data_IF_161669708689
#
_entry.id   IF_161669708689
#
_cell.length_a   1.000
_cell.length_b   1.000
_cell.length_c   1.000
_cell.angle_alpha   90.00
_cell.angle_beta   90.00
_cell.angle_gamma   90.00
#
_symmetry.space_group_name_H-M   'P 1'
#
loop_
_entity.id
_entity.type
_entity.pdbx_description
1 polymer ?
#
# COMPACT_ATOMS: atom_id res chain seq x y z
N UNK A 1 -66.50 41.35 15.98
CA UNK A 1 -67.20 41.78 14.47
C UNK A 1 -66.51 40.53 13.64
N UNK A 2 -67.22 40.53 12.81
CA UNK A 2 -66.55 39.25 11.33
C UNK A 2 -64.61 39.66 11.27
N UNK A 3 -63.91 38.59 10.80
CA UNK A 3 -64.53 36.94 10.48
C UNK A 3 -63.43 35.93 10.14
N UNK A 4 -63.67 35.17 9.69
CA UNK A 4 -62.59 33.45 9.62
C UNK A 4 -62.26 34.11 8.24
N UNK A 5 -60.71 33.05 7.57
CA UNK A 5 -60.97 31.67 7.16
C UNK A 5 -59.00 31.04 7.79
N UNK A 6 -59.15 29.99 7.54
CA UNK A 6 -57.88 29.04 8.10
C UNK A 6 -57.42 28.47 6.31
N UNK A 7 -55.93 27.99 6.10
CA UNK A 7 -55.76 26.54 5.74
C UNK A 7 -55.66 25.83 6.69
N UNK A 8 -56.38 24.61 6.84
CA UNK A 8 -55.73 23.37 6.57
C UNK A 8 -54.81 22.42 6.49
N UNK A 9 -54.53 21.24 6.99
CA UNK A 9 -53.53 20.46 6.90
C UNK A 9 -53.13 19.54 6.36
N UNK A 10 -51.91 19.08 5.45
CA UNK A 10 -51.79 18.40 4.68
C UNK A 10 -50.38 17.14 5.37
N UNK A 11 -50.74 16.12 5.52
CA UNK A 11 -49.79 15.02 5.73
C UNK A 11 -49.11 14.64 3.97
N UNK A 12 -47.63 14.43 4.49
CA UNK A 12 -47.21 12.95 3.12
C UNK A 12 -46.12 12.66 3.97
N UNK A 13 -45.74 11.35 3.03
CA UNK A 13 -44.79 10.39 3.96
C UNK A 13 -44.12 9.88 2.62
N UNK A 14 -42.71 10.14 2.52
CA UNK A 14 -41.87 9.65 1.49
C UNK A 14 -40.61 9.04 2.84
N UNK A 15 -40.40 7.85 2.96
CA UNK A 15 -40.57 6.34 1.94
C UNK A 15 -38.95 6.77 1.68
N UNK A 16 -38.04 6.38 1.86
CA UNK A 16 -37.01 5.38 0.82
C UNK A 16 -37.29 5.33 -0.31
N UNK A 17 -35.69 5.11 -0.95
CA UNK A 17 -35.96 4.76 -2.69
C UNK A 17 -34.56 3.96 -2.58
N UNK A 18 -34.09 2.88 -3.09
CA UNK A 18 -33.62 2.37 -3.27
C UNK A 18 -33.01 1.82 -4.38
N UNK A 19 -31.97 2.41 -5.09
CA UNK A 19 -32.10 2.40 -6.97
C UNK A 19 -31.61 1.33 -7.27
N UNK A 20 -31.76 0.41 -8.04
CA UNK A 20 -30.58 -0.82 -8.92
C UNK A 20 -32.00 -1.34 -9.72
N UNK A 21 -31.37 -1.73 -10.87
CA UNK A 21 -32.06 -2.64 -12.04
C UNK A 21 -32.61 -1.49 -13.43
N UNK A 22 -32.89 -2.11 -14.63
CA UNK A 22 -32.84 -1.15 -15.61
C UNK A 22 -32.22 -0.25 -15.87
N UNK A 23 -31.71 -0.34 -17.24
CA UNK A 23 -32.08 -0.71 -18.32
C UNK A 23 -31.23 -1.34 -19.22
N UNK A 24 -31.97 -2.05 -20.15
CA UNK A 24 -31.63 -2.46 -21.29
C UNK A 24 -32.36 -3.03 -22.38
N UNK A 25 -31.64 -3.31 -23.59
CA UNK A 25 -32.54 -3.54 -24.81
C UNK A 25 -32.84 -2.23 -25.51
N UNK A 26 -32.00 -1.94 -26.43
CA UNK A 26 -31.56 -2.08 -28.07
C UNK A 26 -30.68 -2.18 -28.65
N UNK A 27 -30.54 -2.62 -29.69
CA UNK A 27 -31.02 -3.12 -31.25
C UNK A 27 -30.43 -3.33 -31.72
N UNK A 28 -29.84 -4.62 -32.53
CA UNK A 28 -28.94 -4.76 -33.60
C UNK A 28 -29.37 -3.54 -34.83
N UNK A 29 -28.13 -3.06 -35.88
CA UNK A 29 -27.65 -3.49 -36.83
C UNK A 29 -26.42 -3.56 -37.05
N UNK A 30 -26.24 -4.83 -38.05
CA UNK A 30 -25.00 -5.42 -39.01
C UNK A 30 -24.31 -4.60 -40.00
N UNK A 31 -22.79 -4.20 -40.23
CA UNK A 31 -22.22 -3.77 -41.22
C UNK A 31 -20.76 -4.49 -41.10
N UNK A 32 -20.64 -5.80 -42.30
CA UNK A 32 -19.45 -6.31 -42.60
C UNK A 32 -18.59 -5.42 -43.42
N UNK A 33 -17.34 -5.73 -43.18
CA UNK A 33 -16.05 -5.05 -44.12
C UNK A 33 -14.57 -5.47 -43.62
N UNK A 34 -14.59 -6.20 -44.34
CA UNK A 34 -13.06 -6.41 -45.30
C UNK A 34 -11.54 -6.27 -44.27
N UNK A 35 -11.19 -7.29 -44.03
CA UNK A 35 -9.51 -7.46 -43.82
C UNK A 35 -8.78 -7.46 -44.70
N UNK A 36 -8.19 -5.89 -44.46
CA UNK A 36 -6.78 -5.71 -45.15
C UNK A 36 -5.27 -4.93 -44.44
N UNK A 37 -4.46 -5.86 -44.54
CA UNK A 37 -3.88 -5.39 -44.19
C UNK A 37 -2.42 -4.53 -44.98
N UNK A 38 -1.86 -3.32 -43.95
CA UNK A 38 -1.09 -2.54 -44.49
C UNK A 38 0.35 -2.55 -43.49
N UNK A 39 1.55 -2.83 -43.73
CA UNK A 39 2.62 -2.62 -43.36
C UNK A 39 3.19 -1.76 -43.55
N UNK A 40 4.15 -1.06 -42.06
CA UNK A 40 4.88 0.45 -42.58
C UNK A 40 6.15 -0.02 -42.80
N UNK A 41 6.84 0.86 -43.35
CA UNK A 41 8.72 0.57 -44.11
C UNK A 41 9.35 0.32 -42.93
N UNK A 42 10.54 -0.02 -43.19
CA UNK A 42 11.84 -0.29 -42.47
C UNK A 42 12.55 0.70 -42.58
N UNK A 43 13.75 1.63 -41.58
CA UNK A 43 14.92 2.47 -41.55
C UNK A 43 16.41 1.42 -41.73
N UNK A 44 17.05 1.26 -42.56
CA UNK A 44 18.30 1.49 -43.35
C UNK A 44 19.07 1.28 -41.46
N UNK A 45 19.92 -0.16 -42.37
CA UNK A 45 20.96 -0.29 -40.99
C UNK A 45 22.28 0.48 -41.17
N UNK A 46 23.40 0.46 -40.13
CA UNK A 46 24.62 1.29 -40.64
C UNK A 46 25.86 0.42 -39.86
N UNK A 47 26.85 0.20 -40.00
CA UNK A 47 28.23 -1.04 -39.77
C UNK A 47 29.46 0.06 -39.22
N UNK A 48 29.56 -0.67 -38.45
CA UNK A 48 31.15 -0.30 -38.13
C UNK A 48 31.71 -1.58 -36.83
N UNK A 49 32.24 -2.25 -36.58
CA UNK A 49 33.43 -2.49 -35.57
C UNK A 49 32.95 -3.74 -34.96
N UNK A 50 33.56 -4.86 -34.96
CA UNK A 50 33.97 -6.25 -34.17
C UNK A 50 35.44 -6.37 -33.96
N UNK A 51 35.67 -6.97 -32.90
CA UNK A 51 36.81 -6.93 -32.58
C UNK A 51 36.54 -8.31 -30.72
N UNK A 52 37.33 -9.63 -31.19
CA UNK A 52 37.12 -10.88 -30.14
C UNK A 52 38.45 -10.81 -29.07
N UNK A 53 37.49 -10.97 -27.55
CA UNK A 53 38.52 -11.08 -26.49
C UNK A 53 39.90 -11.88 -27.21
N UNK A 54 40.92 -11.54 -26.31
CA UNK A 54 42.34 -11.77 -26.06
C UNK A 54 42.47 -12.59 -24.67
N UNK A 55 42.91 -13.95 -24.71
CA UNK A 55 43.36 -14.57 -23.63
C UNK A 55 44.73 -14.81 -23.21
N UNK A 56 45.18 -14.74 -22.09
CA UNK A 56 46.56 -15.19 -22.14
C UNK A 56 46.81 -15.71 -20.42
N UNK A 57 47.31 -16.67 -20.38
CA UNK A 57 47.11 -17.32 -18.95
C UNK A 57 48.56 -16.90 -18.39
N UNK A 58 48.80 -16.70 -17.08
CA UNK A 58 49.94 -17.05 -16.37
C UNK A 58 49.91 -17.97 -15.23
N UNK A 59 50.21 -19.63 -14.88
CA UNK A 59 50.22 -20.38 -14.24
C UNK A 59 51.04 -20.17 -13.66
N UNK A 60 51.40 -19.89 -12.32
CA UNK A 60 52.60 -20.56 -11.64
C UNK A 60 52.32 -21.15 -9.87
N UNK A 61 52.65 -22.50 -9.46
CA UNK A 61 52.67 -23.03 -8.97
C UNK A 61 51.78 -23.20 -7.77
N UNK A 62 50.68 -23.91 -9.25
CA UNK A 62 49.69 -24.97 -8.33
C UNK A 62 49.09 -24.62 -7.03
N UNK A 63 47.47 -24.64 -6.71
CA UNK A 63 47.29 -24.35 -5.58
C UNK A 63 46.86 -22.88 -4.70
N UNK A 64 46.09 -22.15 -5.18
CA UNK A 64 45.53 -20.57 -4.49
C UNK A 64 44.08 -20.67 -4.26
N UNK A 65 43.67 -20.45 -2.94
CA UNK A 65 42.39 -20.52 -2.36
C UNK A 65 42.27 -19.40 -1.90
N UNK A 66 41.75 -17.97 -3.03
CA UNK A 66 41.03 -17.21 -2.21
C UNK A 66 40.61 -17.22 -0.64
N UNK A 67 40.92 -16.87 0.19
CA UNK A 67 40.66 -17.37 1.87
C UNK A 67 39.95 -15.56 2.23
N UNK A 68 39.34 -15.88 3.38
CA UNK A 68 38.71 -14.84 3.84
C UNK A 68 37.54 -13.74 3.21
N UNK A 69 36.42 -13.28 3.56
CA UNK A 69 36.37 -12.71 4.93
C UNK A 69 37.00 -11.21 5.18
N UNK A 70 36.19 -10.87 5.92
CA UNK A 70 36.59 -8.94 6.21
C UNK A 70 37.46 -9.58 7.44
N UNK A 71 39.00 -9.29 7.22
CA UNK A 71 39.95 -9.03 8.56
C UNK A 71 40.48 -8.05 8.64
N UNK A 72 40.43 -6.89 9.24
CA UNK A 72 41.09 -5.68 9.67
C UNK A 72 42.75 -5.68 9.66
N UNK A 73 43.51 -5.31 9.24
CA UNK A 73 44.55 -4.97 9.53
C UNK A 73 45.38 -3.79 8.98
N UNK A 74 45.98 -3.17 10.08
CA UNK A 74 46.51 -1.97 10.14
C UNK A 74 47.90 -2.07 10.09
N UNK A 75 48.65 -1.98 9.54
CA UNK A 75 50.39 -1.82 9.96
C UNK A 75 50.71 -0.40 10.10
N UNK A 76 51.46 -0.71 11.54
CA UNK A 76 51.99 -0.04 12.05
C UNK A 76 52.69 -0.07 13.41
N UNK A 77 54.03 -0.40 13.84
CA UNK A 77 54.64 -0.01 14.88
C UNK A 77 54.57 0.58 16.35
N UNK A 78 54.19 -0.06 17.40
CA UNK A 78 54.32 0.45 18.59
C UNK A 78 55.14 1.25 19.33
N UNK A 79 55.69 1.60 19.82
CA UNK A 79 56.36 1.71 20.81
C UNK A 79 56.21 3.02 22.63
N UNK A 80 56.32 2.40 23.04
CA UNK A 80 56.15 2.05 24.35
C UNK A 80 55.67 3.50 25.31
N UNK A 81 54.43 3.40 25.92
CA UNK A 81 53.92 3.86 27.27
C UNK A 81 54.17 5.11 27.99
N UNK A 82 53.20 6.09 28.62
CA UNK A 82 53.30 7.02 29.50
C UNK A 82 52.09 7.69 30.28
N UNK A 83 52.07 7.47 31.19
CA UNK A 83 51.88 9.20 32.26
C UNK A 83 50.29 9.69 31.98
N UNK A 84 49.04 9.95 32.95
CA UNK A 84 48.37 10.53 33.18
C UNK A 84 47.65 11.88 33.10
N UNK A 85 46.53 12.33 33.40
CA UNK A 85 45.95 13.82 33.45
C UNK A 85 45.30 14.59 32.77
N UNK A 86 44.10 14.89 33.24
CA UNK A 86 43.51 16.67 33.41
C UNK A 86 42.91 17.29 32.15
N UNK A 87 42.34 18.23 32.64
CA UNK A 87 41.80 19.19 31.82
C UNK A 87 40.70 19.41 30.34
N UNK A 88 39.39 19.61 30.89
CA UNK A 88 38.54 20.16 30.64
C UNK A 88 39.46 21.94 30.25
N UNK A 89 38.77 22.97 29.90
CA UNK A 89 37.42 22.90 28.76
C UNK A 89 37.80 24.00 27.63
N UNK A 90 37.09 24.22 26.83
CA UNK A 90 36.48 25.58 26.61
C UNK A 90 36.28 25.97 24.77
N UNK A 91 35.05 26.47 24.33
CA UNK A 91 34.78 27.71 23.63
C UNK A 91 35.11 27.58 21.83
N UNK A 92 34.43 27.84 21.13
CA UNK A 92 33.44 29.08 21.12
C UNK A 92 32.82 29.34 19.91
N UNK A 93 31.85 29.58 19.32
CA UNK A 93 30.93 30.60 18.65
C UNK A 93 31.01 30.21 16.67
N UNK A 94 30.37 30.77 16.12
CA UNK A 94 28.79 30.79 16.24
C UNK A 94 27.95 31.22 14.44
N UNK A 95 27.24 31.18 14.06
CA UNK A 95 26.00 31.51 13.19
C UNK A 95 26.91 30.72 12.05
N UNK A 96 26.06 30.49 11.14
CA UNK A 96 25.24 31.23 10.05
C UNK A 96 24.74 29.87 9.08
N UNK A 97 23.90 30.53 8.32
CA UNK A 97 22.50 29.53 7.64
C UNK A 97 22.58 29.47 6.07
N UNK A 98 22.23 28.28 5.47
CA UNK A 98 21.71 28.32 3.91
C UNK A 98 22.59 28.83 2.67
N UNK A 99 22.59 28.25 1.42
CA UNK A 99 21.96 26.75 1.26
C UNK A 99 22.56 26.68 -0.30
N UNK A 100 22.79 25.69 -0.65
CA UNK A 100 22.27 25.07 -2.30
C UNK A 100 22.65 23.85 -2.79
N UNK A 101 21.67 23.59 -3.72
CA UNK A 101 21.90 22.13 -4.43
C UNK A 101 23.17 21.84 -5.25
N UNK A 102 23.77 20.85 -5.65
CA UNK A 102 23.37 20.15 -6.67
C UNK A 102 23.46 18.56 -6.79
N UNK A 103 22.66 18.45 -8.09
CA UNK A 103 22.46 16.25 -8.38
C UNK A 103 23.99 15.98 -8.95
N UNK A 104 24.40 14.89 -8.92
CA UNK A 104 24.60 14.29 -9.76
C UNK A 104 24.94 12.46 -9.28
N UNK A 105 24.61 11.71 -9.90
CA UNK A 105 24.93 10.29 -9.96
C UNK A 105 24.85 9.81 -11.07
N UNK A 106 25.72 9.09 -12.50
CA UNK A 106 25.47 8.68 -13.31
C UNK A 106 25.14 6.89 -12.99
N UNK A 107 23.95 6.53 -14.44
CA UNK A 107 23.40 5.22 -14.88
C UNK A 107 24.80 4.68 -15.55
N UNK A 108 24.90 3.22 -15.10
CA UNK A 108 25.78 2.30 -16.13
C UNK A 108 24.96 1.00 -15.89
N UNK A 109 25.45 0.38 -17.23
CA UNK A 109 24.04 -0.51 -17.50
C UNK A 109 24.91 -1.78 -18.02
N UNK A 110 24.19 -3.73 -17.68
CA UNK A 110 24.69 -4.67 -18.22
C UNK A 110 25.67 -4.72 -19.26
N UNK A 111 26.61 -5.23 -19.14
CA UNK A 111 26.45 -6.39 -20.57
C UNK A 111 26.10 -8.48 -20.00
N UNK A 112 25.89 -8.83 -20.52
CA UNK A 112 25.30 -10.88 -20.15
C UNK A 112 25.93 -11.64 -20.86
N UNK A 113 25.98 -13.13 -20.48
CA UNK A 113 25.62 -14.17 -21.55
C UNK A 113 27.01 -15.28 -21.73
N UNK A 114 27.21 -16.47 -22.33
CA UNK A 114 26.05 -17.08 -22.85
C UNK A 114 26.85 -18.68 -22.69
N UNK A 115 26.53 -19.73 -22.79
CA UNK A 115 24.97 -20.29 -23.04
C UNK A 115 25.77 -21.97 -22.03
N UNK A 116 23.73 -22.39 -21.34
CA UNK A 116 23.67 -23.99 -21.82
C UNK A 116 22.88 -24.40 -21.58
N UNK A 117 22.16 -25.24 -22.68
CA UNK A 117 20.79 -25.74 -22.69
C UNK A 117 19.48 -25.40 -22.46
N UNK A 118 18.28 -25.91 -22.88
CA UNK A 118 17.23 -25.08 -23.06
C UNK A 118 15.67 -25.75 -22.44
N UNK A 119 15.23 -25.02 -21.30
CA UNK A 119 13.52 -25.12 -21.40
C UNK A 119 12.23 -24.14 -22.24
N UNK A 120 11.49 -24.64 -22.82
CA UNK A 120 10.66 -24.08 -23.64
C UNK A 120 9.83 -23.38 -22.53
N UNK A 121 9.49 -22.57 -22.63
CA UNK A 121 8.24 -21.96 -22.11
C UNK A 121 6.57 -22.52 -22.66
N UNK A 122 6.04 -23.05 -21.63
CA UNK A 122 4.43 -23.07 -21.22
C UNK A 122 3.82 -21.40 -21.39
N UNK A 123 3.02 -20.80 -22.14
CA UNK A 123 2.44 -19.70 -22.16
C UNK A 123 0.50 -20.42 -20.94
N UNK A 124 0.74 -19.93 -19.39
CA UNK A 124 -0.66 -19.62 -19.27
C UNK A 124 -0.18 -18.02 -18.00
N UNK A 125 -0.90 -16.90 -17.83
CA UNK A 125 -2.46 -16.98 -17.76
C UNK A 125 -3.04 -17.80 -17.04
N UNK A 126 -2.90 -16.93 -15.89
CA UNK A 126 -3.44 -17.06 -14.69
C UNK A 126 -3.67 -15.98 -13.89
N UNK A 127 -4.90 -14.91 -13.56
CA UNK A 127 -4.98 -13.35 -13.02
C UNK A 127 -5.43 -14.46 -11.45
N UNK A 128 -4.43 -14.11 -10.56
CA UNK A 128 -5.16 -14.46 -9.35
C UNK A 128 -5.35 -13.44 -7.98
N UNK A 129 -6.51 -13.91 -7.23
CA UNK A 129 -6.83 -12.73 -6.82
C UNK A 129 -7.16 -13.35 -4.83
N UNK A 130 -6.80 -12.00 -4.17
CA UNK A 130 -6.14 -12.00 -2.71
C UNK A 130 -7.34 -11.26 -2.12
N UNK A 131 -6.95 -11.35 -0.84
CA UNK A 131 -7.97 -11.42 0.19
C UNK A 131 -7.27 -11.53 1.91
N UNK A 132 -7.82 -10.28 2.39
CA UNK A 132 -7.56 -11.09 4.54
C UNK A 132 -8.17 -12.35 4.59
N UNK A 133 -7.17 -13.33 5.36
CA UNK A 133 -7.66 -14.27 5.48
C UNK A 133 -7.09 -14.79 7.02
N UNK A 134 -7.73 -14.37 8.00
CA UNK A 134 -7.75 -14.91 9.18
C UNK A 134 -8.44 -16.24 9.71
N UNK A 135 -7.44 -16.70 10.72
CA UNK A 135 -8.06 -18.28 10.78
C UNK A 135 -8.77 -17.99 12.34
N UNK A 136 -9.92 -19.18 12.30
CA UNK A 136 -10.58 -18.93 13.30
C UNK A 136 -11.34 -20.34 13.80
N UNK A 137 -10.40 -21.02 14.58
CA UNK A 137 -10.80 -22.70 15.40
C UNK A 137 -10.64 -23.64 13.83
N UNK A 138 -11.67 -23.77 13.59
CA UNK A 138 -12.43 -24.94 12.25
C UNK A 138 -12.83 -23.91 11.14
N UNK A 139 -12.39 -22.73 10.94
CA UNK A 139 -12.94 -21.57 9.87
C UNK A 139 -11.87 -20.41 9.37
N UNK A 140 -12.22 -20.47 8.54
CA UNK A 140 -11.51 -18.99 7.77
C UNK A 140 -12.49 -17.62 7.71
N UNK A 141 -11.93 -16.76 7.90
CA UNK A 141 -12.90 -15.14 8.35
C UNK A 141 -12.21 -14.50 7.15
N UNK A 142 -12.30 -13.99 5.96
CA UNK A 142 -12.50 -13.31 4.61
C UNK A 142 -12.79 -12.14 5.02
N UNK A 143 -12.09 -10.91 5.06
CA UNK A 143 -12.03 -9.58 4.84
C UNK A 143 -11.82 -9.22 3.96
N UNK A 144 -12.69 -8.25 3.07
CA UNK A 144 -12.08 -7.72 1.76
C UNK A 144 -11.36 -6.54 1.89
N UNK A 145 -10.40 -5.67 1.34
CA UNK A 145 -9.42 -5.03 1.16
C UNK A 145 -10.36 -3.36 1.26
N UNK A 146 -11.57 -3.64 0.41
CA UNK A 146 -12.22 -2.36 0.30
C UNK A 146 -13.45 -2.18 1.91
N UNK A 147 -13.04 -3.19 2.32
CA UNK A 147 -14.28 -3.51 3.85
C UNK A 147 -13.06 -2.97 5.01
N UNK A 148 -12.04 -3.07 4.64
CA UNK A 148 -10.58 -2.54 5.81
C UNK A 148 -10.60 -1.41 5.21
N UNK A 149 -10.44 -0.61 4.25
CA UNK A 149 -10.48 0.67 4.21
C UNK A 149 -11.77 1.55 4.61
N UNK A 150 -13.10 1.00 4.22
CA UNK A 150 -13.79 1.65 4.86
C UNK A 150 -14.17 1.39 6.41
N UNK A 151 -13.84 0.36 7.14
CA UNK A 151 -13.37 0.27 8.75
C UNK A 151 -12.05 1.64 8.87
N UNK A 152 -11.32 1.66 8.44
CA UNK A 152 -10.11 2.72 8.23
C UNK A 152 -10.43 4.25 8.32
N UNK A 153 -11.62 5.06 7.68
CA UNK A 153 -12.12 5.55 7.20
C UNK A 153 -13.40 5.87 8.69
N UNK A 154 -13.70 4.82 8.69
CA UNK A 154 -14.71 4.68 10.34
C UNK A 154 -13.49 4.89 11.12
N UNK A 155 -12.34 4.79 11.27
CA UNK A 155 -11.86 5.02 12.69
C UNK A 155 -10.89 6.36 12.44
N UNK A 156 -10.79 7.43 11.08
CA UNK A 156 -10.10 8.09 11.42
C UNK A 156 -11.69 9.31 11.10
N UNK A 157 -12.69 9.11 11.24
CA UNK A 157 -13.67 9.84 11.25
C UNK A 157 -13.84 10.38 12.40
N UNK A 158 -13.60 9.29 13.68
CA UNK A 158 -13.50 9.44 14.65
C UNK A 158 -12.08 10.00 15.88
N UNK A 159 -11.67 10.44 14.34
CA UNK A 159 -10.11 11.06 14.95
C UNK A 159 -10.17 12.26 15.46
N UNK A 160 -9.67 12.68 16.91
CA UNK A 160 -9.59 13.89 17.05
C UNK A 160 -7.67 14.32 18.21
N UNK A 161 -7.31 13.67 17.76
CA UNK A 161 -5.41 13.88 17.68
C UNK A 161 -4.93 15.25 16.42
N UNK A 162 -4.20 15.77 16.61
CA UNK A 162 -3.28 16.60 15.56
C UNK A 162 -4.48 17.43 15.16
N UNK A 163 -3.72 17.73 13.87
CA UNK A 163 -4.23 19.30 12.87
C UNK A 163 -5.52 18.50 12.38
N UNK A 164 -5.76 16.83 12.09
CA UNK A 164 -6.93 16.58 10.74
C UNK A 164 -7.97 16.92 11.38
N UNK A 165 -8.52 17.15 12.63
CA UNK A 165 -10.17 17.94 13.31
C UNK A 165 -10.19 18.88 12.71
N UNK A 166 -9.29 20.06 12.34
CA UNK A 166 -9.05 21.29 11.77
C UNK A 166 -9.25 21.42 10.30
N UNK A 167 -8.18 20.03 9.69
CA UNK A 167 -7.52 20.28 8.13
C UNK A 167 -8.93 20.70 7.42
N UNK A 168 -8.39 22.27 6.51
CA UNK A 168 -9.63 22.30 5.48
C UNK A 168 -9.86 20.94 4.39
N UNK A 169 -8.91 19.76 4.29
CA UNK A 169 -8.62 18.77 3.82
C UNK A 169 -9.22 17.69 4.55
N UNK A 170 -9.79 17.71 5.36
CA UNK A 170 -10.34 16.50 6.46
C UNK A 170 -11.43 15.47 5.54
N UNK A 171 -11.69 15.97 4.59
CA UNK A 171 -12.97 15.06 4.09
C UNK A 171 -12.16 14.57 2.79
N UNK A 172 -11.45 15.33 2.39
CA UNK A 172 -10.33 14.54 1.13
C UNK A 172 -9.64 13.39 1.66
N UNK A 173 -9.00 13.80 3.23
CA UNK A 173 -8.33 12.81 3.90
C UNK A 173 -9.30 11.38 4.24
N UNK A 174 -10.27 11.69 4.84
CA UNK A 174 -11.23 10.74 5.16
C UNK A 174 -11.62 10.06 4.19
N UNK A 175 -12.05 10.40 3.10
CA UNK A 175 -11.97 9.36 1.53
C UNK A 175 -10.66 8.52 1.12
N UNK A 176 -10.17 9.70 1.14
CA UNK A 176 -8.30 9.23 0.28
C UNK A 176 -8.69 7.19 1.38
N UNK A 177 -8.63 7.44 3.14
CA UNK A 177 -8.39 6.21 3.75
C UNK A 177 -9.37 5.48 3.69
N UNK A 178 -10.35 6.14 3.47
CA UNK A 178 -11.79 5.03 3.20
C UNK A 178 -11.53 3.94 1.97
N UNK A 179 -11.09 4.48 0.62
CA UNK A 179 -11.01 4.43 -0.34
C UNK A 179 -9.32 3.91 -1.03
N UNK A 180 -8.52 4.02 -0.11
CA UNK A 180 -6.99 3.77 -0.78
C UNK A 180 -6.40 2.61 -0.87
N UNK A 181 -7.08 1.21 -0.75
CA UNK A 181 -7.67 -0.25 -1.12
C UNK A 181 -8.42 -0.23 -2.01
N UNK A 182 -9.41 0.51 -2.81
CA UNK A 182 -10.79 0.47 -3.53
C UNK A 182 -10.02 -0.19 -4.95
N UNK A 183 -8.68 0.03 -5.48
CA UNK A 183 -7.97 -0.73 -6.31
C UNK A 183 -8.71 -2.45 -6.44
N UNK A 184 -8.74 -3.30 -5.26
CA UNK A 184 -8.87 -4.19 -4.67
C UNK A 184 -10.55 -5.10 -5.27
N UNK A 185 -11.45 -3.75 -5.26
CA UNK A 185 -13.02 -4.20 -5.81
C UNK A 185 -13.01 -5.11 -6.43
N UNK A 186 -12.62 -5.80 -7.74
CA UNK A 186 -12.71 -7.14 -8.38
C UNK A 186 -12.08 -8.41 -8.63
N UNK A 187 -10.76 -7.92 -7.20
CA UNK A 187 -9.98 -8.86 -7.42
C UNK A 187 -10.68 -9.68 -5.84
N UNK A 188 -11.49 -9.26 -4.50
CA UNK A 188 -11.68 -9.72 -3.39
C UNK A 188 -13.52 -10.41 -3.87
N UNK A 189 -13.47 -9.89 -4.77
CA UNK A 189 -15.04 -10.64 -5.33
C UNK A 189 -14.96 -12.05 -5.69
N UNK A 190 -13.69 -12.77 -5.85
CA UNK A 190 -13.74 -13.98 -6.68
C UNK A 190 -11.92 -14.25 -5.83
N UNK A 191 -11.78 -14.44 -4.78
CA UNK A 191 -10.41 -14.71 -3.80
C UNK A 191 -9.82 -16.23 -4.48
N UNK A 192 -8.81 -16.69 -5.08
CA UNK A 192 -8.67 -17.62 -5.93
C UNK A 192 -7.31 -18.12 -5.11
N UNK A 193 -6.92 -19.49 -5.54
CA UNK A 193 -6.42 -20.81 -4.71
C UNK A 193 -4.79 -20.59 -4.71
N UNK A 194 -4.11 -20.30 -3.69
CA UNK A 194 -2.84 -20.34 -3.45
C UNK A 194 -2.42 -22.28 -3.81
N UNK A 195 -1.40 -22.23 -5.31
CA UNK A 195 -1.78 -23.44 -5.42
C UNK A 195 -0.94 -24.56 -4.48
N UNK A 196 -0.17 -24.11 -3.61
CA UNK A 196 0.72 -24.33 -2.47
C UNK A 196 0.07 -25.29 -1.39
N UNK A 197 -0.85 -24.25 -0.30
CA UNK A 197 -1.30 -24.47 0.90
C UNK A 197 -2.91 -25.00 -0.15
N UNK A 198 -3.14 -24.68 -1.14
CA UNK A 198 -4.51 -25.05 -1.39
C UNK A 198 -5.96 -24.48 -0.72
N UNK A 199 -5.77 -23.11 -0.12
CA UNK A 199 -6.25 -22.06 0.88
C UNK A 199 -6.42 -20.46 -0.30
N UNK A 200 -7.44 -19.80 0.27
CA UNK A 200 -7.79 -18.81 -0.27
C UNK A 200 -6.12 -18.06 -0.37
N UNK A 201 -5.95 -17.07 -1.32
CA UNK A 201 -4.17 -16.16 -1.43
C UNK A 201 -4.79 -15.35 0.04
N UNK A 202 -3.70 -14.74 0.69
CA UNK A 202 -3.56 -13.87 1.85
C UNK A 202 -2.99 -12.51 0.72
N UNK A 203 -3.86 -11.71 0.59
CA UNK A 203 -3.21 -9.84 0.08
C UNK A 203 -1.87 -9.89 0.50
N UNK A 204 -1.04 -10.23 1.25
CA UNK A 204 0.40 -9.97 1.75
C UNK A 204 1.19 -11.12 0.66
N UNK A 205 0.58 -12.30 0.69
CA UNK A 205 1.26 -13.09 -0.78
C UNK A 205 0.45 -13.26 -2.07
N UNK A 206 0.14 -11.92 -2.43
CA UNK A 206 -0.94 -11.77 -4.04
C UNK A 206 0.60 -11.76 -4.58
N UNK A 207 0.07 -12.17 -5.98
CA UNK A 207 1.19 -12.32 -7.32
C UNK A 207 1.57 -10.72 -7.32
N UNK A 208 2.52 -10.50 -7.81
CA UNK A 208 3.26 -9.04 -8.20
C UNK A 208 2.51 -8.15 -9.43
N UNK A 209 2.01 -9.12 -10.11
CA UNK A 209 0.73 -8.61 -11.14
C UNK A 209 -0.61 -8.36 -10.82
N UNK A 210 -1.00 -8.89 -9.86
CA UNK A 210 -2.50 -8.25 -9.15
C UNK A 210 -1.96 -7.31 -8.58
N UNK A 211 -1.13 -7.12 -7.53
CA UNK A 211 -0.31 -5.64 -6.62
C UNK A 211 -0.20 -4.49 -7.80
N UNK A 212 0.00 -4.90 -9.00
CA UNK A 212 0.82 -3.64 -10.03
C UNK A 212 -0.49 -3.70 -10.68
N UNK A 213 -1.65 -4.33 -10.54
CA UNK A 213 -3.14 -4.12 -11.23
C UNK A 213 -3.87 -2.82 -10.34
N UNK A 214 -3.71 -3.17 -9.17
CA UNK A 214 -4.66 -2.43 -7.83
C UNK A 214 -4.78 -0.83 -8.22
N UNK A 215 -2.99 -0.37 -7.31
CA UNK A 215 -3.08 0.82 -7.40
C UNK A 215 -3.28 2.13 -8.58
N UNK A 216 -2.43 1.55 -9.58
CA UNK A 216 -3.25 2.58 -10.71
C UNK A 216 -4.94 2.35 -11.14
N UNK A 217 -5.91 1.16 -10.91
CA UNK A 217 -6.90 1.12 -10.84
C UNK A 217 -7.63 1.99 -9.82
N UNK A 218 -7.31 2.18 -8.76
CA UNK A 218 -7.97 2.51 -7.61
C UNK A 218 -7.62 4.50 -7.64
N UNK A 219 -6.29 4.97 -7.87
CA UNK A 219 -6.58 5.93 -8.00
C UNK A 219 -7.17 6.75 -9.20
N UNK A 220 -7.57 6.45 -10.61
CA UNK A 220 -8.68 6.10 -11.61
C UNK A 220 -9.50 6.46 -11.55
N UNK A 221 -10.28 5.63 -10.16
CA UNK A 221 -11.20 6.08 -9.49
C UNK A 221 -11.95 7.01 -8.58
N UNK A 222 -10.87 7.42 -7.62
CA UNK A 222 -11.12 8.50 -7.33
C UNK A 222 -10.81 9.98 -8.24
N UNK A 223 -9.77 9.88 -9.09
CA UNK A 223 -9.58 10.63 -9.31
C UNK A 223 -10.61 11.73 -10.53
N UNK A 224 -11.61 11.55 -10.61
CA UNK A 224 -12.54 12.29 -10.96
C UNK A 224 -13.78 12.65 -10.26
N UNK A 225 -13.41 12.10 -9.02
CA UNK A 225 -14.07 12.90 -7.65
C UNK A 225 -13.70 14.03 -7.07
N UNK A 226 -12.42 13.36 -6.53
CA UNK A 226 -11.50 14.10 -5.28
C UNK A 226 -9.94 13.69 -6.04
N UNK A 227 -9.35 15.26 -6.68
CA UNK A 227 -7.85 14.53 -6.96
C UNK A 227 -6.80 14.50 -6.19
N UNK A 228 -6.90 15.09 -5.04
CA UNK A 228 -6.38 15.43 -3.89
C UNK A 228 -6.23 13.79 -2.97
N UNK A 229 -7.46 13.46 -2.74
CA UNK A 229 -7.49 12.03 -2.56
C UNK A 229 -6.80 11.03 -3.67
N UNK A 230 -7.23 10.74 -5.00
CA UNK A 230 -6.60 10.06 -5.96
C UNK A 230 -4.61 10.52 -5.70
N UNK A 231 -4.65 11.52 -5.19
CA UNK A 231 -2.71 12.00 -5.08
C UNK A 231 -2.22 11.20 -3.48
N UNK A 232 -2.91 11.30 -2.91
CA UNK A 232 -3.06 10.65 -1.58
C UNK A 232 -3.13 8.69 -1.89
N UNK A 233 -3.79 8.25 -2.45
CA UNK A 233 -3.64 7.31 -2.69
C UNK A 233 -2.93 6.90 -3.89
N UNK A 234 -2.33 7.83 -4.49
CA UNK A 234 -0.87 7.23 -5.17
C UNK A 234 0.20 7.40 -3.93
N UNK A 235 0.09 7.67 -3.44
CA UNK A 235 1.71 8.14 -2.30
C UNK A 235 1.30 6.91 -1.44
N UNK A 236 0.06 6.52 -0.96
CA UNK A 236 -0.48 5.04 -0.51
C UNK A 236 0.75 4.11 -1.17
N UNK A 237 0.42 3.61 -1.84
CA UNK A 237 1.57 2.67 -3.05
C UNK A 237 2.74 2.42 -2.92
N UNK A 238 3.07 3.76 -3.00
CA UNK A 238 4.56 4.52 -2.81
C UNK A 238 5.32 4.05 -0.94
N UNK A 239 4.39 4.49 -0.46
CA UNK A 239 4.77 4.44 1.02
C UNK A 239 5.18 2.61 0.95
N UNK A 240 3.85 1.87 0.88
CA UNK A 240 3.69 0.39 1.31
C UNK A 240 5.05 -0.11 0.55
N UNK A 241 5.73 0.44 -0.84
CA UNK A 241 6.13 -0.62 -1.60
C UNK A 241 8.26 0.36 -0.50
N UNK A 242 7.71 1.39 -0.15
CA UNK A 242 9.25 1.92 0.92
C UNK A 242 9.02 0.78 2.04
N UNK A 243 8.44 0.54 2.62
CA UNK A 243 7.95 -0.43 4.05
C UNK A 243 8.43 -1.52 3.93
N UNK A 244 7.61 -2.06 2.75
CA UNK A 244 7.85 -3.18 1.97
C UNK A 244 9.05 -3.55 0.45
N UNK A 245 10.29 -3.49 0.53
CA UNK A 245 11.05 -3.08 -0.34
C UNK A 245 10.79 -4.82 -1.14
N UNK A 246 10.56 -4.88 -2.89
CA UNK A 246 9.93 -5.86 -3.42
C UNK A 246 11.34 -5.46 -4.37
N UNK A 247 12.12 -6.34 -4.97
CA UNK A 247 13.17 -5.99 -5.91
C UNK A 247 12.38 -6.44 -6.91
N UNK A 248 13.46 -5.58 -7.97
CA UNK A 248 12.61 -5.34 -9.05
C UNK A 248 11.16 -4.82 -9.76
N UNK A 249 10.98 -4.45 -8.78
CA UNK A 249 9.78 -3.07 -8.86
C UNK A 249 10.10 -1.72 -9.34
N UNK A 250 11.42 -1.55 -9.61
CA UNK A 250 11.97 0.19 -9.78
C UNK A 250 11.57 0.34 -10.64
N UNK A 251 10.78 -0.10 -11.64
CA UNK A 251 9.98 0.57 -12.80
C UNK A 251 8.54 0.74 -12.35
N UNK A 252 7.76 -0.06 -11.31
CA UNK A 252 6.43 0.08 -10.90
C UNK A 252 6.47 1.41 -10.37
N UNK A 253 7.31 1.51 -9.10
CA UNK A 253 7.94 2.54 -8.19
C UNK A 253 7.62 3.95 -9.09
N UNK A 254 8.71 3.74 -10.09
CA UNK A 254 8.85 4.97 -10.80
C UNK A 254 7.79 5.22 -11.29
N UNK A 255 6.45 4.26 -12.11
CA UNK A 255 5.68 4.68 -12.44
C UNK A 255 4.50 5.30 -11.73
N UNK A 256 3.93 4.88 -10.28
CA UNK A 256 3.40 5.44 -9.14
C UNK A 256 3.93 6.38 -9.11
N UNK A 257 5.36 6.95 -8.77
CA UNK A 257 5.82 8.25 -8.75
C UNK A 257 5.23 9.39 -9.66
N UNK A 258 5.43 8.86 -11.01
CA UNK A 258 5.14 10.07 -12.44
C UNK A 258 3.49 9.73 -11.57
N UNK A 259 2.85 9.70 -11.44
CA UNK A 259 1.14 9.50 -11.24
C UNK A 259 0.82 10.19 -10.27
N UNK A 260 1.54 10.19 -9.02
CA UNK A 260 0.95 10.99 -8.57
C UNK A 260 1.55 12.48 -8.42
N UNK A 261 2.57 12.66 -9.09
CA UNK A 261 3.20 13.98 -9.52
C UNK A 261 2.63 14.30 -10.55
N UNK A 262 1.80 13.62 -11.60
CA UNK A 262 0.97 14.11 -12.75
C UNK A 262 -0.42 14.74 -11.70
N UNK A 263 -0.37 14.03 -10.67
CA UNK A 263 -1.82 14.49 -10.00
C UNK A 263 -1.70 16.14 -9.38
N UNK A 264 -0.24 16.01 -8.83
CA UNK A 264 0.08 17.23 -8.07
C UNK A 264 0.65 18.36 -9.15
N UNK A 265 0.98 18.36 -10.23
CA UNK A 265 1.19 19.12 -11.07
C UNK A 265 0.02 19.84 -12.27
N UNK A 266 -1.36 18.84 -11.70
CA UNK A 266 -2.39 19.27 -12.18
C UNK A 266 -3.26 20.26 -11.59
N UNK A 267 -2.60 20.54 -10.26
CA UNK A 267 -3.42 21.67 -9.06
C UNK A 267 -3.43 20.44 -7.97
N UNK A 268 -3.42 19.27 -8.26
CA UNK A 268 -3.91 18.82 -6.67
C UNK A 268 -2.66 18.87 -5.72
N UNK A 269 -3.76 19.28 -4.28
CA UNK A 269 -2.90 19.60 -3.12
C UNK A 269 -2.19 20.75 -3.14
N UNK A 270 -2.70 22.02 -3.63
CA UNK A 270 -2.15 23.28 -4.58
C UNK A 270 -0.59 23.13 -5.29
N UNK A 271 -0.03 21.74 -5.62
CA UNK A 271 1.14 21.44 -5.91
C UNK A 271 2.44 20.94 -5.33
N UNK A 272 1.52 21.09 -3.50
CA UNK A 272 2.55 21.11 -2.71
C UNK A 272 2.73 19.40 -2.53
N UNK A 273 3.82 18.92 -2.58
CA UNK A 273 4.21 17.72 -2.18
C UNK A 273 4.52 17.29 -0.60
N UNK A 274 4.73 18.64 0.29
CA UNK A 274 5.24 18.34 1.47
C UNK A 274 3.97 18.40 2.79
N UNK A 275 2.70 19.11 2.01
CA UNK A 275 1.46 18.99 2.57
C UNK A 275 0.91 18.22 2.36
N UNK A 276 0.94 17.15 0.83
CA UNK A 276 0.41 16.22 0.57
C UNK A 276 0.99 14.62 1.87
N UNK A 277 2.38 14.79 2.21
CA UNK A 277 3.51 14.11 2.92
C UNK A 277 2.89 13.83 4.32
N UNK A 278 2.24 15.48 5.00
CA UNK A 278 2.06 15.47 6.18
C UNK A 278 0.54 15.34 6.42
N UNK A 279 -0.38 15.39 5.35
CA UNK A 279 -1.88 14.85 5.53
C UNK A 279 -1.66 13.37 5.41
N UNK A 280 -0.70 12.49 4.44
CA UNK A 280 -1.23 11.23 4.25
C UNK A 280 -0.55 10.15 5.45
N UNK A 281 0.21 10.96 6.47
CA UNK A 281 0.20 10.54 7.73
C UNK A 281 -0.98 9.65 7.90
N UNK A 282 -2.19 9.99 8.22
CA UNK A 282 -3.44 10.17 8.72
C UNK A 282 -4.27 8.47 7.86
N UNK A 283 -3.77 8.77 6.34
CA UNK A 283 -3.47 7.23 5.80
C UNK A 283 -3.46 6.32 6.12
N UNK A 284 -2.43 6.71 6.08
CA UNK A 284 -0.98 5.17 6.77
C UNK A 284 -1.29 4.85 8.21
N UNK A 285 -1.80 5.62 8.66
CA UNK A 285 -2.81 5.49 10.35
C UNK A 285 -3.51 4.52 10.17
N UNK A 286 -4.96 5.04 9.69
CA UNK A 286 -6.21 4.35 9.36
C UNK A 286 -6.04 2.46 8.68
N UNK A 287 -5.42 3.03 7.90
CA UNK A 287 -4.58 1.14 7.16
C UNK A 287 -4.11 0.36 8.37
N UNK A 288 -3.02 0.96 9.22
CA UNK A 288 -2.26 0.29 10.56
C UNK A 288 -3.16 -0.21 11.12
N UNK A 289 -4.03 0.86 11.50
CA UNK A 289 -5.39 0.35 12.85
C UNK A 289 -6.37 -0.62 12.26
N UNK A 290 -6.48 -0.68 10.86
CA UNK A 290 -7.73 -1.43 10.19
C UNK A 290 -7.03 -3.03 10.01
N UNK A 291 -5.79 -3.12 9.74
CA UNK A 291 -5.49 -4.02 9.64
C UNK A 291 -4.80 -4.72 10.87
N UNK A 292 -4.32 -4.12 12.17
CA UNK A 292 -3.95 -4.90 13.13
C UNK A 292 -5.11 -5.56 13.69
N UNK A 293 -6.71 -4.94 13.47
CA UNK A 293 -7.86 -5.74 13.80
C UNK A 293 -8.29 -6.73 12.46
N UNK A 294 -8.04 -6.71 11.33
CA UNK A 294 -8.74 -7.26 10.47
C UNK A 294 -8.06 -8.67 10.46
N UNK A 295 -6.31 -8.36 10.48
CA UNK A 295 -5.12 -9.58 10.52
C UNK A 295 -5.15 -10.37 11.71
N UNK A 296 -5.62 -9.56 13.06
CA UNK A 296 -5.26 -10.25 14.71
C UNK A 296 -3.30 -10.28 14.84
N UNK A 297 -2.88 -9.21 14.16
CA UNK A 297 -1.44 -8.72 14.57
C UNK A 297 -1.05 -8.30 15.76
N UNK A 298 -0.37 -8.70 16.02
CA UNK A 298 0.10 -9.08 17.73
C UNK A 298 1.60 -7.99 17.63
N UNK A 299 2.04 -7.45 17.01
CA UNK A 299 3.20 -6.75 17.20
C UNK A 299 3.44 -5.36 17.52
N UNK A 300 4.25 -4.34 17.97
CA UNK A 300 3.91 -3.07 18.28
C UNK A 300 3.93 -2.65 17.24
N UNK A 301 3.44 -1.52 15.88
CA UNK A 301 3.60 -0.64 15.16
C UNK A 301 3.75 0.71 15.63
N UNK A 302 4.80 1.28 14.88
CA UNK A 302 5.17 2.36 15.38
C UNK A 302 5.01 3.71 14.34
N UNK A 303 3.94 4.97 14.03
CA UNK A 303 4.39 5.35 13.23
C UNK A 303 3.88 6.98 13.31
N UNK A 304 4.45 8.28 12.70
CA UNK A 304 4.06 9.64 13.26
C UNK A 304 3.74 9.77 14.33
N UNK A 305 4.62 9.22 15.30
CA UNK A 305 4.86 9.71 16.88
C UNK A 305 3.70 8.80 17.56
N UNK A 306 2.78 7.71 16.70
CA UNK A 306 1.63 6.68 17.53
C UNK A 306 2.48 5.66 17.51
N UNK A 307 1.69 4.90 18.39
CA UNK A 307 2.25 3.60 18.87
C UNK A 307 1.11 2.50 19.24
N UNK A 308 0.52 1.60 17.66
CA UNK A 308 -0.85 0.77 17.77
C UNK A 308 -0.09 -0.73 18.56
N UNK A 309 -1.14 -1.32 18.85
CA UNK A 309 -0.98 -2.40 19.81
C UNK A 309 -2.68 -3.41 19.77
N UNK A 310 -2.38 -4.28 20.17
CA UNK A 310 -3.64 -5.20 20.08
C UNK A 310 -3.92 -6.07 21.75
N UNK A 311 -4.97 -5.90 21.68
CA UNK A 311 -5.03 -6.74 23.16
C UNK A 311 -6.59 -7.72 22.76
N UNK A 312 -6.94 -8.48 22.90
CA UNK A 312 -8.30 -9.45 21.80
C UNK A 312 -9.00 -8.70 20.79
N UNK A 313 -9.82 -8.04 21.19
CA UNK A 313 -10.60 -7.78 20.31
C UNK A 313 -10.62 -5.60 19.97
N UNK A 314 -8.99 -5.36 20.87
CA UNK A 314 -9.22 -4.63 21.38
C UNK A 314 -8.17 -3.71 20.60
N UNK A 315 -7.90 -2.58 19.58
CA UNK A 315 -6.56 -2.08 19.32
C UNK A 315 -6.42 -0.26 20.15
N UNK A 316 -5.64 -0.84 20.63
CA UNK A 316 -4.56 0.55 21.29
C UNK A 316 -3.90 1.02 20.46
N UNK A 317 -4.08 2.48 20.56
CA UNK A 317 -3.53 3.62 20.34
C UNK A 317 -3.14 4.43 21.25
N UNK A 318 -1.74 5.12 21.18
CA UNK A 318 -0.90 5.92 21.89
C UNK A 318 0.03 6.79 21.23
N UNK A 319 -0.18 8.11 21.48
CA UNK A 319 -1.15 8.98 22.87
C UNK A 319 -2.14 9.16 21.72
N UNK A 320 -3.57 8.94 22.94
CA UNK A 320 -4.96 8.65 22.96
C UNK A 320 -4.92 9.92 21.64
N UNK A 321 -5.35 9.51 20.38
CA UNK A 321 -6.41 10.20 19.41
C UNK A 321 -7.63 10.43 19.44
N UNK A 322 -8.82 10.06 20.24
CA UNK A 322 -10.36 9.76 20.33
C UNK A 322 -10.93 10.55 21.44
N UNK A 323 -10.14 11.20 22.26
CA UNK A 323 -10.53 12.09 23.55
C UNK A 323 -11.27 11.21 24.34
N UNK A 324 -10.65 9.95 25.00
CA UNK A 324 -11.45 9.18 25.86
C UNK A 324 -12.07 8.03 25.37
N UNK A 325 -12.53 8.41 24.40
CA UNK A 325 -13.89 7.87 23.60
C UNK A 325 -13.66 6.31 22.79
N UNK A 326 -14.14 5.39 23.18
CA UNK A 326 -13.98 4.71 22.54
C UNK A 326 -14.25 4.35 21.03
N UNK A 327 -14.24 4.01 20.21
CA UNK A 327 -14.44 3.60 18.74
C UNK A 327 -15.06 2.05 18.75
N UNK A 328 -16.34 1.84 18.13
CA UNK A 328 -16.84 0.28 17.47
C UNK A 328 -16.02 0.39 16.41
N UNK A 329 -15.17 -1.00 16.78
CA UNK A 329 -14.89 -1.85 15.24
C UNK A 329 -15.94 -2.37 14.36
N UNK A 330 -16.36 -2.82 13.59
CA UNK A 330 -16.92 -3.37 12.79
C UNK A 330 -16.78 -3.61 11.45
N UNK A 331 -16.82 -4.72 10.74
CA UNK A 331 -15.97 -5.09 9.27
C UNK A 331 -16.92 -6.28 9.30
N UNK A 332 -18.02 -6.69 8.04
CA UNK A 332 -17.92 -7.82 7.62
C UNK A 332 -16.67 -8.61 7.03
N UNK A 333 -17.26 -9.94 7.11
CA UNK A 333 -16.31 -10.82 6.95
C UNK A 333 -17.24 -12.24 6.03
N UNK A 334 -16.73 -12.86 5.08
CA UNK A 334 -17.47 -14.37 4.35
C UNK A 334 -16.53 -15.21 5.76
N UNK A 335 -17.68 -16.28 6.20
CA UNK A 335 -17.30 -17.53 6.77
C UNK A 335 -16.92 -18.68 6.37
N UNK A 336 -15.60 -18.96 6.15
CA UNK A 336 -15.32 -20.48 5.35
C UNK A 336 -15.10 -21.24 5.78
N UNK A 337 -14.96 -22.85 5.27
CA UNK A 337 -14.49 -23.95 6.58
C UNK A 337 -12.90 -23.80 6.54
N UNK A 338 -12.19 -23.98 7.00
CA UNK A 338 -10.53 -24.45 7.26
C UNK A 338 -10.21 -25.26 6.77
N UNK A 339 -10.58 -25.78 5.40
CA UNK A 339 -10.17 -27.21 4.52
C UNK A 339 -9.41 -26.72 3.04
N UNK A 340 -8.85 -27.25 2.66
CA UNK A 340 -8.84 -27.45 1.50
C UNK A 340 -9.19 -27.55 0.33
N UNK A 341 -9.82 -26.78 -0.72
CA UNK A 341 -10.37 -26.32 -2.13
C UNK A 341 -9.81 -27.16 -3.11
N UNK A 342 -10.90 -27.69 -3.66
CA UNK A 342 -10.27 -28.47 -5.04
C UNK A 342 -9.90 -27.67 -6.24
N UNK A 343 -10.23 -26.43 -6.92
CA UNK A 343 -10.38 -25.96 -7.68
C UNK A 343 -10.91 -24.52 -7.06
N UNK A 344 -10.76 -22.95 -7.75
CA UNK A 344 -11.05 -22.03 -7.59
C UNK A 344 -12.27 -21.54 -7.90
N UNK A 345 -13.16 -22.60 -8.84
CA UNK A 345 -14.73 -23.03 -8.81
C UNK A 345 -15.25 -23.52 -7.07
N UNK A 346 -14.66 -24.46 -6.82
CA UNK A 346 -14.54 -24.60 -5.28
C UNK A 346 -14.73 -23.68 -4.23
N UNK A 347 -13.79 -23.27 -4.38
CA UNK A 347 -13.85 -22.14 -3.53
C UNK A 347 -14.51 -21.01 -3.90
N UNK A 348 -14.72 -20.17 -5.10
CA UNK A 348 -15.89 -19.68 -5.25
C UNK A 348 -17.64 -20.44 -4.62
N UNK A 349 -17.58 -21.24 -5.07
CA UNK A 349 -18.96 -21.85 -4.73
C UNK A 349 -19.04 -21.83 -3.53
N UNK A 350 -18.17 -21.69 -2.25
CA UNK A 350 -17.63 -22.25 -0.76
C UNK A 350 -17.94 -20.58 -0.22
N UNK A 351 -16.72 -19.68 -1.36
CA UNK A 351 -17.14 -18.25 -0.85
C UNK A 351 -18.36 -17.64 -1.37
N UNK A 352 -19.26 -17.53 -1.81
CA UNK A 352 -20.60 -17.33 -2.64
C UNK A 352 -21.58 -17.99 -1.18
N UNK A 353 -21.43 -19.45 -1.21
CA UNK A 353 -22.43 -19.78 0.16
C UNK A 353 -22.13 -19.19 1.51
N UNK A 354 -20.88 -18.87 1.86
CA UNK A 354 -20.45 -18.67 2.74
C UNK A 354 -20.91 -17.61 3.69
N UNK A 355 -21.96 -17.82 4.87
CA UNK A 355 -22.36 -16.68 5.47
C UNK A 355 -21.39 -15.70 5.67
N UNK A 356 -22.35 -14.90 5.67
CA UNK A 356 -21.94 -13.06 5.93
C UNK A 356 -22.05 -12.70 7.79
N UNK A 357 -20.84 -12.74 8.07
CA UNK A 357 -20.79 -12.08 9.17
C UNK A 357 -20.32 -11.03 9.70
N UNK A 358 -20.11 -9.58 10.86
CA UNK A 358 -19.33 -8.99 11.04
C UNK A 358 -18.43 -9.12 12.29
N UNK A 359 -17.03 -9.14 12.21
CA UNK A 359 -16.16 -8.95 13.11
C UNK A 359 -16.16 -7.14 13.87
N UNK A 360 -15.95 -7.92 15.61
CA UNK A 360 -16.86 -6.75 16.27
C UNK A 360 -15.31 -6.60 17.03
N UNK A 361 -14.97 -5.34 17.56
CA UNK A 361 -13.68 -4.92 18.31
C UNK A 361 -14.19 -3.34 18.80
N UNK A 362 -12.87 -3.13 19.53
CA UNK A 362 -12.74 -1.32 19.86
C UNK A 362 -11.76 -0.96 19.28
N UNK A 363 -11.58 0.20 18.91
CA UNK A 363 -10.41 0.98 19.24
C UNK A 363 -10.70 1.94 20.12
N UNK A 364 -9.40 2.31 21.14
CA UNK A 364 -8.95 2.85 22.14
C UNK A 364 -7.99 3.62 22.39
N UNK A 365 -8.33 5.11 22.58
CA UNK A 365 -6.79 5.84 23.25
C UNK A 365 -6.43 5.58 24.79
N UNK A 366 -4.76 5.40 24.49
CA UNK A 366 -4.49 5.42 25.64
C UNK A 366 -3.22 7.05 26.08
N UNK A 367 -3.83 7.36 27.31
CA UNK A 367 -2.64 8.77 27.84
C UNK A 367 -1.57 8.16 27.67
N UNK A 368 -0.80 8.93 26.71
CA UNK A 368 0.97 8.98 27.23
C UNK A 368 1.16 9.07 28.66
N UNK A 369 1.21 8.19 29.69
CA UNK A 369 2.16 8.52 30.50
C UNK A 369 3.14 8.93 31.12
N UNK A 370 3.40 10.06 30.93
CA UNK A 370 4.39 11.16 30.88
C UNK A 370 5.15 10.00 32.57
N UNK A 371 6.39 9.89 32.36
CA UNK A 371 6.93 9.73 33.94
C UNK A 371 6.96 10.98 34.50
N UNK A 372 6.13 10.86 35.82
CA UNK A 372 5.66 11.07 36.64
C UNK A 372 7.10 12.09 37.48
N UNK A 373 7.44 13.26 37.57
CA UNK A 373 8.32 13.82 38.11
C UNK A 373 8.69 13.21 39.62
N UNK A 374 10.11 12.94 39.70
CA UNK A 374 9.74 12.01 40.70
C UNK A 374 9.56 12.15 42.08
N UNK A 375 9.14 11.30 43.09
CA UNK A 375 9.21 11.41 44.49
C UNK A 375 10.75 11.49 45.09
#
# INVERSE_FOLDING_TARGET
>A
MTARPSPLSWRSSYRLCSSTSCVLQYGHQSAERLNTSISPPDPINDRRSRAAPFWSTSEKDGTTSPTCGPNWSTSGNACAAAVEAIANPSSNVNVSMRASFIMNSPLVRLPSGDQRAPVRCPSYAAMLNDVIVRPDGDCLLLVTQPDHAALSGCIMTAWRGDDLPASPRRETVLLATREHDNGWREVDAHPDLDPGSRRPHHFMTAPDATKQGIWPRGVRRIEPEDPDAAALVAQHALALLEVHPLPGWERFRSAMTVERDRLLRAGAYDNDLDGLLADYRFVFLGDVISLVFCCEWSETYRYAGYTVTRDGTTVQVQPDPFEGRPVELAVPARQLPARSFASNDDLHAAYDAAPRIVLRGTACGIESRDPMPGC
#
